data_IF_292018368247
#
_entry.id   IF_292018368247
#
_cell.length_a   1.000
_cell.length_b   1.000
_cell.length_c   1.000
_cell.angle_alpha   90.00
_cell.angle_beta   90.00
_cell.angle_gamma   90.00
#
_symmetry.space_group_name_H-M   'P 1'
#
loop_
_entity.id
_entity.type
_entity.pdbx_description
1 polymer ?
#
# COMPACT_ATOMS: atom_id res chain seq x y z
N UNK A 1 -35.51 44.55 53.76
CA UNK A 1 -34.77 43.08 53.34
C UNK A 1 -35.13 42.69 52.12
N UNK A 2 -34.29 42.96 51.17
CA UNK A 2 -34.26 42.17 49.26
C UNK A 2 -34.29 40.88 49.56
N UNK A 3 -35.54 40.30 48.80
CA UNK A 3 -35.65 38.76 48.92
C UNK A 3 -35.07 38.35 47.87
N UNK A 4 -33.91 37.54 47.42
CA UNK A 4 -32.76 36.71 46.38
C UNK A 4 -33.95 36.70 45.57
N UNK A 5 -33.77 37.27 44.37
CA UNK A 5 -34.89 36.43 42.92
C UNK A 5 -34.10 35.51 42.58
N UNK A 6 -35.12 33.94 42.63
CA UNK A 6 -34.57 32.90 42.25
C UNK A 6 -34.49 32.66 40.81
N UNK A 7 -33.33 32.19 40.35
CA UNK A 7 -33.68 32.38 38.72
C UNK A 7 -34.15 31.68 37.97
N UNK A 8 -34.96 31.88 36.97
CA UNK A 8 -36.12 31.03 36.47
C UNK A 8 -35.53 29.63 36.02
N UNK A 9 -36.38 28.46 36.12
CA UNK A 9 -36.47 27.12 35.75
C UNK A 9 -35.56 26.83 34.34
N UNK A 10 -36.60 28.03 33.76
CA UNK A 10 -35.89 27.93 32.21
C UNK A 10 -34.34 28.61 31.97
N UNK A 11 -34.03 29.13 32.39
CA UNK A 11 -32.64 30.02 32.48
C UNK A 11 -31.49 28.57 32.66
N UNK A 12 -31.77 28.51 33.80
CA UNK A 12 -31.00 26.50 34.41
C UNK A 12 -31.08 25.61 33.67
N UNK A 13 -32.03 25.21 33.11
CA UNK A 13 -32.20 24.41 31.56
C UNK A 13 -31.75 24.68 30.34
N UNK A 14 -31.91 25.42 29.81
CA UNK A 14 -30.80 26.49 29.03
C UNK A 14 -29.42 26.34 29.26
N UNK A 15 -29.10 26.57 30.40
CA UNK A 15 -27.44 26.67 30.35
C UNK A 15 -27.23 25.06 30.66
N UNK A 16 -27.73 24.24 31.13
CA UNK A 16 -27.34 22.86 31.06
C UNK A 16 -27.96 22.28 29.78
N UNK A 17 -28.82 22.27 29.16
CA UNK A 17 -28.34 22.02 27.81
C UNK A 17 -27.48 22.78 26.80
N UNK A 18 -26.66 24.11 26.50
CA UNK A 18 -25.91 24.66 26.81
C UNK A 18 -24.83 23.95 27.19
N UNK A 19 -24.21 23.28 28.14
CA UNK A 19 -22.82 22.67 29.25
C UNK A 19 -23.09 21.45 28.22
N UNK A 20 -23.99 20.70 28.32
CA UNK A 20 -24.02 19.18 27.34
C UNK A 20 -23.88 19.30 26.24
N UNK A 21 -24.16 20.27 25.35
CA UNK A 21 -23.86 20.36 23.81
C UNK A 21 -22.07 20.68 24.00
N UNK A 22 -21.55 21.57 24.52
CA UNK A 22 -20.14 21.65 24.48
C UNK A 22 -19.62 20.31 24.63
N UNK A 23 -19.91 19.60 25.78
CA UNK A 23 -19.21 18.88 26.53
C UNK A 23 -18.84 17.32 25.05
N UNK A 24 -20.68 16.92 24.83
CA UNK A 24 -20.56 16.39 23.21
C UNK A 24 -19.92 16.95 22.41
N UNK A 25 -19.59 17.88 21.69
CA UNK A 25 -18.59 18.90 21.04
C UNK A 25 -17.32 18.45 21.30
N UNK A 26 -16.59 18.66 22.60
CA UNK A 26 -15.05 18.47 22.92
C UNK A 26 -14.79 17.18 22.50
N UNK A 27 -16.15 16.23 23.28
CA UNK A 27 -15.70 14.97 22.86
C UNK A 27 -15.92 14.39 21.55
N UNK A 28 -16.39 14.58 20.51
CA UNK A 28 -16.24 14.46 19.53
C UNK A 28 -15.04 15.11 18.79
N UNK A 29 -14.63 16.63 18.88
CA UNK A 29 -13.61 17.12 18.62
C UNK A 29 -12.10 16.24 19.28
N UNK A 30 -12.14 15.86 20.46
CA UNK A 30 -11.05 15.10 20.72
C UNK A 30 -10.82 13.57 19.98
N UNK A 31 -12.01 12.92 19.81
CA UNK A 31 -12.03 11.61 19.35
C UNK A 31 -11.10 11.89 17.88
N UNK A 32 -12.05 12.98 17.11
CA UNK A 32 -11.09 13.09 15.95
C UNK A 32 -10.10 13.26 15.76
N UNK A 33 -9.44 14.27 17.03
CA UNK A 33 -7.94 14.51 16.98
C UNK A 33 -7.20 13.12 17.28
N UNK A 34 -7.53 12.32 18.27
CA UNK A 34 -6.86 10.91 18.30
C UNK A 34 -6.76 10.30 17.24
N UNK A 35 -7.79 9.89 16.48
CA UNK A 35 -7.58 8.94 15.06
C UNK A 35 -6.97 10.18 14.24
N UNK A 36 -6.89 11.17 13.87
CA UNK A 36 -6.02 11.86 13.06
C UNK A 36 -3.86 11.72 13.81
N UNK A 37 -4.28 11.99 14.90
CA UNK A 37 -2.54 11.77 15.60
C UNK A 37 -2.41 10.12 15.50
N UNK A 38 -3.40 9.02 15.23
CA UNK A 38 -2.86 7.66 15.06
C UNK A 38 -2.39 7.43 13.49
N UNK A 39 -3.20 8.23 12.62
CA UNK A 39 -3.15 8.07 10.97
C UNK A 39 -1.79 8.95 11.33
N UNK A 40 -1.44 9.83 11.57
CA UNK A 40 0.06 10.66 11.40
C UNK A 40 0.79 9.35 11.93
N UNK A 41 0.51 9.09 13.26
CA UNK A 41 1.62 8.20 14.14
C UNK A 41 1.79 6.75 13.09
N UNK A 42 1.18 6.30 12.31
CA UNK A 42 1.20 5.18 11.87
C UNK A 42 1.53 5.58 10.32
N UNK A 43 1.46 6.43 9.45
CA UNK A 43 2.75 7.15 8.38
C UNK A 43 4.04 7.54 8.78
N UNK A 44 4.33 8.13 9.97
CA UNK A 44 5.61 8.11 10.53
C UNK A 44 6.31 7.17 11.16
N UNK A 45 5.21 5.75 11.43
CA UNK A 45 6.19 5.11 11.82
C UNK A 45 6.82 4.07 10.35
N UNK A 46 6.35 4.41 9.01
CA UNK A 46 6.84 3.79 7.78
C UNK A 46 8.23 4.33 7.48
N UNK A 47 9.10 4.14 7.72
CA UNK A 47 10.79 4.56 7.36
C UNK A 47 10.55 3.98 5.86
N UNK A 48 10.83 4.54 4.93
CA UNK A 48 11.08 4.30 3.46
C UNK A 48 12.24 4.02 3.92
N UNK A 49 12.79 2.47 3.51
CA UNK A 49 13.85 2.28 3.53
C UNK A 49 14.76 3.20 2.89
N UNK A 50 16.04 3.68 3.57
CA UNK A 50 16.72 4.67 3.28
C UNK A 50 17.68 3.69 1.71
N UNK A 51 17.58 4.74 0.67
CA UNK A 51 18.18 4.08 -0.48
C UNK A 51 19.73 4.74 -0.65
N UNK A 52 20.28 4.11 0.09
CA UNK A 52 21.56 3.98 -0.98
C UNK A 52 22.61 3.79 -2.04
N UNK A 53 23.32 4.45 -2.54
CA UNK A 53 24.32 4.02 -3.76
C UNK A 53 24.90 3.70 -3.69
N UNK A 54 25.07 2.58 -4.69
CA UNK A 54 26.26 1.72 -4.83
C UNK A 54 26.58 0.68 -5.98
N UNK A 55 28.19 0.28 -6.14
CA UNK A 55 28.47 -0.19 -7.37
C UNK A 55 28.03 -1.76 -7.42
N UNK A 56 27.04 -2.10 -8.15
CA UNK A 56 26.28 -3.36 -8.65
C UNK A 56 27.20 -4.39 -9.58
N UNK A 57 27.92 -5.43 -9.44
CA UNK A 57 28.52 -6.44 -10.27
C UNK A 57 27.72 -7.71 -10.52
N UNK A 58 27.23 -7.81 -11.74
CA UNK A 58 26.30 -8.70 -12.28
C UNK A 58 26.83 -10.40 -12.06
N UNK A 59 26.25 -11.21 -11.47
CA UNK A 59 27.13 -12.35 -11.48
C UNK A 59 26.35 -13.92 -12.51
N UNK A 60 25.01 -13.17 -12.37
CA UNK A 60 24.21 -13.98 -13.56
C UNK A 60 23.38 -13.02 -13.75
N UNK A 61 22.70 -13.79 -14.76
CA UNK A 61 21.46 -12.74 -15.29
C UNK A 61 20.33 -14.02 -16.23
N UNK A 62 19.44 -14.08 -15.71
CA UNK A 62 17.86 -15.14 -16.72
C UNK A 62 16.49 -14.28 -16.40
N UNK A 63 15.94 -14.70 -17.20
CA UNK A 63 14.36 -14.80 -17.40
C UNK A 63 13.39 -15.91 -16.57
N UNK A 64 12.55 -15.15 -15.75
CA UNK A 64 12.18 -16.35 -14.86
C UNK A 64 10.20 -15.61 -14.61
N UNK A 65 9.34 -16.31 -14.38
CA UNK A 65 8.09 -16.12 -14.19
C UNK A 65 7.97 -16.10 -12.68
N UNK A 66 7.48 -14.98 -11.95
CA UNK A 66 7.55 -14.15 -11.14
C UNK A 66 5.66 -14.20 -10.43
N UNK A 67 5.91 -14.15 -9.13
CA UNK A 67 4.60 -14.34 -8.68
C UNK A 67 4.26 -13.31 -7.43
N UNK A 68 3.75 -12.40 -7.32
CA UNK A 68 3.12 -11.68 -6.27
C UNK A 68 1.65 -12.06 -6.22
N UNK A 69 1.70 -11.96 -4.38
CA UNK A 69 0.03 -11.95 -4.31
C UNK A 69 -0.37 -10.53 -4.11
N UNK A 70 -1.46 -10.85 -4.95
CA UNK A 70 -2.19 -9.18 -5.04
C UNK A 70 -3.40 -10.08 -4.21
N UNK A 71 -3.71 -9.01 -3.17
CA UNK A 71 -4.76 -8.78 -2.83
C UNK A 71 -5.80 -7.59 -2.95
N UNK A 72 -7.10 -8.00 -3.34
CA UNK A 72 -8.13 -7.32 -3.32
C UNK A 72 -8.33 -6.25 -1.68
N UNK A 73 -8.12 -4.71 -1.74
CA UNK A 73 -7.47 -4.06 -0.39
C UNK A 73 -8.74 -4.97 0.60
N UNK A 74 -7.80 -5.63 1.41
CA UNK A 74 -8.45 -5.76 2.74
C UNK A 74 -8.66 -4.55 4.07
N UNK A 75 -9.32 -4.61 4.73
CA UNK A 75 -9.75 -3.54 5.93
C UNK A 75 -8.47 -2.87 6.34
N UNK A 76 -7.55 -3.71 5.90
CA UNK A 76 -6.30 -3.06 6.94
C UNK A 76 -4.70 -3.14 6.18
N UNK A 77 -4.43 -3.20 5.08
CA UNK A 77 -3.99 -3.11 4.03
C UNK A 77 -3.16 -2.08 2.86
N UNK A 78 -3.31 -0.76 3.33
CA UNK A 78 -3.44 0.34 2.64
C UNK A 78 -2.45 0.58 1.66
N UNK A 79 -1.18 -0.29 2.62
CA UNK A 79 0.51 -0.02 1.78
C UNK A 79 0.88 -1.45 0.57
N UNK A 80 -0.67 -1.94 0.01
CA UNK A 80 -0.30 -2.58 -1.20
C UNK A 80 0.08 -1.77 -2.23
N UNK A 81 0.93 -2.11 -2.59
CA UNK A 81 1.48 -1.37 -4.14
C UNK A 81 0.90 -1.82 -5.38
N UNK A 82 0.10 -2.61 -5.53
CA UNK A 82 -0.82 -3.21 -6.76
C UNK A 82 -2.29 -3.62 -6.00
N UNK A 83 -3.19 -2.31 -6.97
CA UNK A 83 -4.53 -2.78 -6.46
C UNK A 83 -5.09 -2.93 -7.72
N UNK A 84 -6.08 -4.50 -7.37
CA UNK A 84 -7.03 -4.49 -8.35
C UNK A 84 -8.82 -4.27 -7.62
N UNK A 85 -9.63 -3.74 -8.13
CA UNK A 85 -11.18 -3.29 -7.94
C UNK A 85 -11.69 -4.74 -7.61
N UNK A 86 -12.39 -5.00 -6.57
CA UNK A 86 -13.23 -5.89 -6.25
C UNK A 86 -14.84 -5.43 -7.17
N UNK A 87 -14.87 -6.89 -7.90
CA UNK A 87 -16.69 -6.66 -8.57
C UNK A 87 -17.33 -7.06 -7.78
N UNK A 88 -17.63 -7.76 -6.91
CA UNK A 88 -17.87 -8.90 -5.71
C UNK A 88 -17.70 -8.75 -3.94
N UNK A 89 -18.98 -8.30 -3.45
CA UNK A 89 -19.21 -8.08 -1.97
C UNK A 89 -18.76 -9.40 -1.39
N UNK A 90 -17.64 -9.27 -0.02
CA UNK A 90 -17.38 -9.43 0.96
C UNK A 90 -16.15 -11.10 1.47
N UNK A 91 -15.42 -10.89 0.41
CA UNK A 91 -13.98 -11.73 0.69
C UNK A 91 -13.17 -10.99 0.07
N UNK A 92 -12.07 -11.13 0.77
CA UNK A 92 -11.13 -10.38 0.20
C UNK A 92 -9.89 -11.17 -0.44
N UNK A 93 -10.17 -11.44 -2.12
CA UNK A 93 -9.97 -11.97 -3.41
C UNK A 93 -8.07 -11.96 -3.21
N UNK A 94 -7.42 -12.51 -2.68
CA UNK A 94 -6.30 -12.85 -3.05
C UNK A 94 -5.60 -13.48 -4.21
N UNK A 95 -5.38 -13.38 -4.81
CA UNK A 95 -4.63 -14.06 -6.19
C UNK A 95 -3.28 -13.71 -6.52
N UNK A 96 -2.78 -14.92 -6.93
CA UNK A 96 -1.51 -14.78 -7.19
C UNK A 96 -1.43 -14.33 -8.50
N UNK A 97 -0.90 -12.72 -8.87
CA UNK A 97 -0.35 -12.10 -10.06
C UNK A 97 1.18 -12.93 -10.74
N UNK A 98 1.06 -13.99 -11.45
CA UNK A 98 1.84 -13.98 -12.55
C UNK A 98 2.42 -13.18 -13.48
N UNK A 99 3.86 -12.68 -13.85
CA UNK A 99 4.63 -11.92 -14.66
C UNK A 99 5.80 -12.57 -14.91
N UNK A 100 6.34 -12.16 -15.92
CA UNK A 100 7.38 -12.61 -16.59
C UNK A 100 8.56 -11.35 -15.99
N UNK A 101 9.70 -11.25 -15.40
CA UNK A 101 10.81 -11.11 -14.92
C UNK A 101 12.29 -11.15 -15.70
N UNK A 102 12.87 -9.63 -15.62
CA UNK A 102 14.77 -10.38 -15.60
C UNK A 102 14.83 -10.58 -14.06
N UNK A 103 15.72 -11.20 -14.04
CA UNK A 103 16.06 -11.64 -12.84
C UNK A 103 18.13 -11.84 -12.57
N UNK A 104 18.49 -10.93 -11.94
CA UNK A 104 20.11 -10.64 -12.30
C UNK A 104 20.46 -11.23 -10.81
N UNK A 105 21.46 -11.79 -10.51
CA UNK A 105 22.00 -11.46 -9.31
C UNK A 105 23.43 -11.18 -9.14
N UNK A 106 23.21 -10.21 -8.13
CA UNK A 106 24.37 -9.41 -7.98
C UNK A 106 24.97 -8.96 -6.67
N UNK A 107 26.01 -9.04 -6.58
CA UNK A 107 27.14 -8.50 -5.78
C UNK A 107 27.67 -7.41 -6.11
N UNK A 108 27.32 -6.69 -4.94
CA UNK A 108 27.46 -5.10 -3.73
C UNK A 108 28.08 -4.82 -2.69
N UNK A 109 28.84 -4.13 -2.67
CA UNK A 109 28.86 -3.60 -1.15
C UNK A 109 27.77 -3.03 -0.54
N UNK A 110 28.18 -3.27 0.85
CA UNK A 110 27.14 -2.16 1.67
C UNK A 110 27.61 -1.57 2.61
N UNK A 111 27.07 -0.40 3.35
CA UNK A 111 28.08 0.72 3.78
C UNK A 111 28.83 0.41 4.71
N UNK A 112 29.16 -0.85 5.21
CA UNK A 112 30.03 -1.58 6.23
C UNK A 112 31.25 -2.12 5.49
N UNK A 113 31.25 -1.87 3.61
CA UNK A 113 32.36 -2.14 3.30
C UNK A 113 32.29 -3.85 2.79
N UNK A 114 31.28 -4.99 3.68
CA UNK A 114 30.61 -6.30 3.24
C UNK A 114 30.21 -6.44 2.17
N UNK A 115 30.72 -7.23 1.12
CA UNK A 115 30.23 -8.07 -0.20
C UNK A 115 29.09 -8.64 0.30
N UNK A 116 28.07 -8.66 -0.66
CA UNK A 116 26.31 -8.85 -0.37
C UNK A 116 26.59 -9.66 -1.25
N UNK A 117 25.66 -10.30 -1.58
CA UNK A 117 25.08 -11.23 -2.93
C UNK A 117 23.01 -11.37 -2.67
N UNK A 118 23.00 -10.80 -3.74
CA UNK A 118 21.54 -10.65 -3.74
C UNK A 118 20.26 -10.77 -5.24
N UNK A 119 19.68 -10.99 -5.12
CA UNK A 119 18.60 -11.37 -6.50
C UNK A 119 17.89 -10.10 -6.39
N UNK A 120 17.60 -9.09 -7.93
CA UNK A 120 17.05 -8.19 -7.99
C UNK A 120 16.47 -8.64 -9.68
N UNK A 121 15.03 -7.60 -9.72
CA UNK A 121 14.05 -8.18 -10.38
C UNK A 121 13.74 -7.29 -11.31
N UNK A 122 13.57 -7.31 -12.33
CA UNK A 122 13.54 -5.79 -14.00
C UNK A 122 12.26 -6.64 -14.39
N UNK A 123 10.86 -5.86 -14.21
CA UNK A 123 10.65 -4.84 -13.05
C UNK A 123 10.86 -5.43 -11.50
N UNK A 124 11.08 -4.56 -10.41
CA UNK A 124 11.13 -4.90 -9.10
C UNK A 124 9.41 -5.21 -8.35
N UNK A 125 8.62 -5.17 -8.90
CA UNK A 125 7.53 -5.17 -8.64
C UNK A 125 6.18 -5.65 -9.61
N UNK A 126 5.29 -6.11 -8.99
CA UNK A 126 4.42 -6.61 -10.39
C UNK A 126 3.19 -5.52 -10.78
N UNK A 127 4.11 -5.15 -12.11
CA UNK A 127 3.31 -3.91 -13.04
C UNK A 127 1.42 -4.41 -12.97
N UNK A 128 0.64 -3.72 -13.10
CA UNK A 128 -0.52 -3.54 -13.77
C UNK A 128 -0.58 -4.51 -15.37
N UNK A 129 -1.68 -5.05 -15.25
CA UNK A 129 -2.00 -6.35 -16.45
C UNK A 129 -1.45 -5.58 -17.57
N UNK A 130 -2.22 -4.22 -18.63
CA UNK A 130 -2.10 -3.66 -19.06
C UNK A 130 -0.44 -3.14 -19.71
N UNK A 131 0.51 -3.45 -18.65
CA UNK A 131 1.51 -2.55 -18.59
C UNK A 131 2.39 -3.61 -18.20
N UNK A 132 2.13 -5.19 -18.09
CA UNK A 132 2.99 -6.48 -17.59
C UNK A 132 4.14 -6.64 -18.78
N UNK A 133 5.09 -6.90 -18.90
CA UNK A 133 5.97 -7.66 -19.52
C UNK A 133 6.24 -8.55 -19.94
N UNK A 134 5.90 -9.21 -21.32
CA UNK A 134 5.97 -10.38 -21.84
C UNK A 134 7.31 -11.08 -21.89
N UNK A 135 7.51 -12.62 -22.15
CA UNK A 135 8.71 -12.71 -22.13
C UNK A 135 9.90 -12.32 -22.83
N UNK A 136 9.41 -12.00 -24.17
CA UNK A 136 10.31 -11.56 -25.18
C UNK A 136 10.55 -9.64 -24.57
N UNK A 137 9.96 -9.05 -24.15
CA UNK A 137 10.26 -7.80 -23.34
C UNK A 137 11.65 -8.13 -22.31
N UNK A 138 11.21 -8.98 -21.57
CA UNK A 138 11.78 -9.40 -20.03
C UNK A 138 13.18 -9.82 -20.65
N UNK A 139 13.30 -10.51 -21.70
CA UNK A 139 14.58 -11.45 -22.37
C UNK A 139 15.06 -10.18 -23.01
N UNK A 140 15.06 -9.30 -23.75
CA UNK A 140 15.38 -8.15 -23.94
C UNK A 140 15.92 -6.89 -22.74
N UNK A 141 15.39 -7.10 -21.63
CA UNK A 141 15.73 -6.24 -20.21
C UNK A 141 17.28 -7.12 -20.10
N UNK A 142 17.13 -8.67 -19.88
CA UNK A 142 18.10 -9.34 -20.14
C UNK A 142 19.54 -8.93 -20.59
N UNK A 143 18.92 -8.76 -21.81
CA UNK A 143 20.23 -8.57 -22.72
C UNK A 143 20.75 -7.49 -22.97
N UNK A 144 20.38 -6.92 -21.96
CA UNK A 144 21.10 -5.08 -21.65
C UNK A 144 22.22 -5.14 -21.20
N UNK A 145 21.91 -6.04 -20.09
CA UNK A 145 22.95 -6.01 -18.81
C UNK A 145 23.88 -7.04 -19.31
N UNK A 146 24.77 -7.30 -19.04
CA UNK A 146 25.96 -8.07 -19.47
C UNK A 146 26.56 -8.46 -18.01
N UNK A 147 26.50 -9.93 -18.15
CA UNK A 147 27.12 -10.50 -16.83
C UNK A 147 29.09 -9.83 -16.77
N UNK A 148 29.24 -10.10 -15.66
CA UNK A 148 30.26 -9.93 -14.87
C UNK A 148 30.98 -8.65 -15.15
N UNK A 149 30.02 -7.63 -15.76
CA UNK A 149 29.60 -5.94 -15.81
C UNK A 149 29.80 -5.54 -14.33
N UNK A 150 29.81 -4.17 -14.24
CA UNK A 150 29.27 -3.27 -13.18
C UNK A 150 28.65 -2.29 -12.95
N UNK A 151 27.35 -2.02 -12.29
CA UNK A 151 26.72 -0.94 -12.71
C UNK A 151 26.38 -0.23 -11.21
N UNK A 152 25.36 0.85 -11.49
CA UNK A 152 25.47 1.72 -10.67
C UNK A 152 23.96 1.57 -10.09
N UNK A 153 23.81 1.11 -8.94
CA UNK A 153 22.46 0.82 -8.36
C UNK A 153 22.37 1.11 -6.79
N UNK A 154 21.16 0.98 -6.36
CA UNK A 154 20.72 1.57 -4.97
C UNK A 154 20.30 0.49 -4.25
N UNK A 155 20.66 0.26 -2.91
CA UNK A 155 20.41 -0.36 -1.51
C UNK A 155 19.45 -0.23 -0.85
N UNK A 156 18.28 -0.48 -0.41
CA UNK A 156 17.49 -0.32 0.43
C UNK A 156 18.15 -0.64 1.99
N UNK A 157 18.65 0.53 2.95
CA UNK A 157 18.94 -0.29 3.92
C UNK A 157 17.96 -0.80 4.73
N UNK A 158 18.68 -2.09 5.79
CA UNK A 158 17.53 -2.95 6.35
C UNK A 158 16.38 -3.85 5.44
N UNK A 159 16.53 -3.50 4.47
CA UNK A 159 15.97 -4.66 3.63
C UNK A 159 16.56 -5.39 2.13
N UNK A 160 16.95 -6.70 1.74
CA UNK A 160 18.27 -6.88 1.01
C UNK A 160 17.41 -7.09 -0.37
N UNK A 161 16.61 -5.32 -0.73
CA UNK A 161 16.46 -5.13 -1.92
C UNK A 161 17.44 -4.34 -2.53
N UNK A 162 17.86 -4.75 -3.87
CA UNK A 162 18.77 -3.99 -5.12
C UNK A 162 17.90 -3.41 -6.49
N UNK A 163 18.45 -2.08 -6.52
CA UNK A 163 17.82 -1.40 -7.97
C UNK A 163 18.79 -1.40 -8.41
N UNK A 164 18.90 -2.16 -9.97
CA UNK A 164 20.08 -1.65 -10.96
C UNK A 164 19.51 -0.71 -12.26
N UNK A 165 17.95 -0.07 -11.84
CA UNK A 165 17.64 0.67 -12.82
C UNK A 165 16.88 1.79 -12.16
N UNK A 166 16.56 2.88 -12.88
CA UNK A 166 15.41 4.08 -12.29
C UNK A 166 14.39 3.49 -12.12
N UNK A 167 13.27 4.22 -11.86
CA UNK A 167 11.89 3.89 -11.79
C UNK A 167 11.90 4.43 -13.36
N UNK A 168 12.09 5.11 -13.95
CA UNK A 168 11.76 5.62 -15.48
C UNK A 168 12.31 4.82 -16.26
N UNK A 169 12.97 3.64 -15.72
CA UNK A 169 13.35 2.69 -16.90
C UNK A 169 11.99 1.97 -17.61
N UNK A 170 11.14 1.58 -16.80
CA UNK A 170 9.72 1.36 -17.12
C UNK A 170 8.53 2.24 -16.99
N UNK A 171 8.35 2.70 -18.50
CA UNK A 171 7.44 3.59 -18.49
C UNK A 171 5.86 3.60 -17.62
N UNK A 172 5.56 2.40 -17.12
CA UNK A 172 4.59 1.95 -16.10
C UNK A 172 5.12 2.32 -14.71
N UNK A 173 4.75 2.91 -13.87
CA UNK A 173 4.27 2.86 -12.96
C UNK A 173 3.11 2.47 -12.28
N UNK A 174 3.00 1.75 -11.12
CA UNK A 174 1.62 1.49 -10.66
C UNK A 174 0.97 2.69 -9.91
N UNK A 175 -0.26 3.50 -10.51
CA UNK A 175 -0.38 4.50 -10.05
C UNK A 175 -0.97 4.56 -8.71
N UNK A 176 -0.56 5.30 -7.76
CA UNK A 176 -0.72 5.32 -6.42
C UNK A 176 -2.29 5.89 -6.82
N UNK A 177 -3.46 5.45 -5.90
CA UNK A 177 -4.35 5.79 -5.87
C UNK A 177 -4.70 7.40 -5.48
N UNK A 178 -5.40 7.99 -6.34
CA UNK A 178 -5.91 9.52 -5.85
C UNK A 178 -6.24 9.49 -4.40
N UNK A 179 -6.06 10.64 -3.89
CA UNK A 179 -6.89 10.91 -2.29
C UNK A 179 -8.60 11.17 -3.06
N UNK A 180 -8.76 11.08 -3.48
CA UNK A 180 -10.26 11.00 -3.69
C UNK A 180 -10.71 9.63 -4.07
N UNK A 181 -9.98 8.64 -4.99
CA UNK A 181 -9.93 7.23 -4.88
C UNK A 181 -9.84 6.71 -3.62
N UNK A 182 -9.27 7.24 -2.72
CA UNK A 182 -8.66 6.77 -1.22
C UNK A 182 -9.95 7.14 -0.47
N UNK A 183 -10.35 7.97 -0.60
CA UNK A 183 -11.54 8.60 0.32
C UNK A 183 -12.84 7.36 -0.11
N UNK A 184 -13.01 7.55 -1.24
CA UNK A 184 -14.03 6.72 -2.14
C UNK A 184 -13.71 4.95 -1.31
N UNK A 185 -12.83 4.78 -1.43
CA UNK A 185 -12.12 3.22 -1.12
C UNK A 185 -12.77 3.07 0.43
N UNK A 186 -12.80 3.76 1.06
CA UNK A 186 -12.50 4.70 2.83
C UNK A 186 -14.34 4.45 2.71
N UNK A 187 -14.88 4.96 1.94
CA UNK A 187 -16.50 5.14 2.36
C UNK A 187 -17.17 4.17 2.28
N UNK A 188 -16.83 3.22 0.96
CA UNK A 188 -17.63 1.78 0.77
C UNK A 188 -17.11 0.94 2.16
N UNK A 189 -16.20 1.31 3.11
CA UNK A 189 -15.85 0.45 4.14
C UNK A 189 -16.81 0.46 5.44
N UNK A 190 -17.34 1.47 5.36
CA UNK A 190 -18.38 2.25 6.23
C UNK A 190 -19.63 1.98 6.21
N UNK A 191 -20.26 1.27 5.04
CA UNK A 191 -21.93 0.97 4.90
C UNK A 191 -22.07 -0.32 5.44
N UNK A 192 -22.77 -0.92 6.44
CA UNK A 192 -23.26 -2.04 6.96
C UNK A 192 -24.61 -2.53 6.05
N UNK A 193 -24.12 -3.45 5.35
CA UNK A 193 -25.23 -3.90 4.28
C UNK A 193 -25.65 -5.08 4.59
N UNK A 194 -26.51 -5.26 5.31
CA UNK A 194 -27.42 -6.16 5.17
C UNK A 194 -28.29 -6.43 3.94
N UNK A 195 -27.70 -7.63 3.96
CA UNK A 195 -28.53 -8.33 2.27
C UNK A 195 -28.44 -9.96 2.73
N UNK A 196 -29.60 -10.47 3.24
CA UNK A 196 -29.77 -11.98 2.89
C UNK A 196 -29.50 -12.24 1.12
N UNK A 197 -29.40 -13.27 0.67
CA UNK A 197 -29.11 -13.64 -0.36
C UNK A 197 -28.89 -15.18 -0.39
N UNK A 198 -30.17 -15.73 -0.54
CA UNK A 198 -30.65 -17.42 -0.60
C UNK A 198 -29.46 -17.80 -1.61
N UNK A 199 -28.94 -19.09 -1.73
CA UNK A 199 -27.97 -19.38 -2.42
C UNK A 199 -28.89 -19.67 -3.79
N UNK A 200 -28.23 -19.57 -4.89
CA UNK A 200 -28.85 -20.22 -6.07
C UNK A 200 -28.96 -21.73 -5.85
N UNK A 201 -29.76 -22.30 -7.11
CA UNK A 201 -29.85 -23.85 -7.12
C UNK A 201 -28.63 -24.28 -7.82
N UNK A 202 -28.30 -25.41 -7.59
CA UNK A 202 -27.01 -26.28 -8.05
C UNK A 202 -28.10 -27.15 -9.17
N UNK A 203 -27.72 -26.87 -10.49
CA UNK A 203 -28.06 -27.66 -11.57
C UNK A 203 -26.40 -27.81 -12.13
N UNK A 204 -26.22 -28.93 -11.86
CA UNK A 204 -24.76 -29.91 -12.28
C UNK A 204 -25.50 -30.66 -13.58
N UNK A 205 -25.08 -30.47 -14.93
CA UNK A 205 -25.15 -31.48 -15.57
C UNK A 205 -23.99 -31.09 -16.90
N UNK A 206 -23.48 -32.10 -16.78
CA UNK A 206 -22.01 -32.47 -17.90
C UNK A 206 -21.07 -31.26 -18.12
#
# INVERSE_FOLDING_TARGET
>A
MDSPEEPSERTRTKRGFHLLSITIFAFLLSSLMVALVAVFVGNLSVSSPVSVPSQCKIVSSSVDLRSSKVCELGLLNYKAKHVFYPLEKRKFRCRYDYYWASVFKVEYKDSLGQTRLTLTEAPNEALPLDCRPNFGAAWLTKDKFKVNETYDCWYASGISKVSIYQDSFFSCQAKEPSTIEMIKRYSILKLPVYSRQRPPPNDATF
#
